data_IF_893473690691
#
_entry.id   IF_893473690691
#
_cell.length_a   1.000
_cell.length_b   1.000
_cell.length_c   1.000
_cell.angle_alpha   90.00
_cell.angle_beta   90.00
_cell.angle_gamma   90.00
#
_symmetry.space_group_name_H-M   'P 1'
#
loop_
_entity.id
_entity.type
_entity.pdbx_description
1 polymer ?
#
# COMPACT_ATOMS: atom_id res chain seq x y z
N UNK A 1 -27.98 23.04 10.19
CA UNK A 1 -28.20 21.88 9.75
C UNK A 1 -28.35 20.90 9.83
N UNK A 2 -29.40 20.55 11.00
CA UNK A 2 -30.15 19.12 11.13
C UNK A 2 -31.68 19.46 10.12
N UNK A 3 -32.26 20.44 9.78
CA UNK A 3 -33.17 20.49 8.83
C UNK A 3 -33.09 20.25 7.40
N UNK A 4 -31.58 20.67 6.88
CA UNK A 4 -31.12 20.11 5.93
C UNK A 4 -31.37 19.27 5.64
N UNK A 5 -30.56 18.09 6.77
CA UNK A 5 -30.25 17.26 6.20
C UNK A 5 -31.39 15.77 6.47
N UNK A 6 -32.26 16.37 7.43
CA UNK A 6 -34.01 15.86 7.24
C UNK A 6 -34.87 16.03 6.02
N UNK A 7 -34.44 17.67 5.57
CA UNK A 7 -34.96 17.65 4.10
C UNK A 7 -34.47 16.78 2.76
N UNK A 8 -33.21 16.69 3.27
CA UNK A 8 -32.85 15.71 2.08
C UNK A 8 -32.76 14.44 2.34
N UNK A 9 -33.46 13.51 3.10
CA UNK A 9 -33.96 12.33 3.56
C UNK A 9 -32.09 11.77 3.60
N UNK A 10 -31.58 12.60 4.98
CA UNK A 10 -30.20 12.01 5.29
C UNK A 10 -28.95 11.96 4.36
N UNK A 11 -29.13 12.08 3.06
CA UNK A 11 -28.33 11.95 1.80
C UNK A 11 -26.68 13.18 2.20
N UNK A 12 -27.18 14.14 2.69
CA UNK A 12 -26.14 15.08 2.77
C UNK A 12 -25.05 14.44 4.12
N UNK A 13 -25.96 13.57 5.39
CA UNK A 13 -24.85 12.93 6.28
C UNK A 13 -24.37 11.88 5.77
N UNK A 14 -24.99 11.24 4.91
CA UNK A 14 -24.26 9.97 4.30
C UNK A 14 -23.05 10.13 3.65
N UNK A 15 -23.32 11.58 2.81
CA UNK A 15 -22.16 11.82 2.05
C UNK A 15 -20.81 12.38 2.66
N UNK A 16 -21.27 12.86 3.54
CA UNK A 16 -20.31 13.25 4.14
C UNK A 16 -19.44 12.52 5.18
N UNK A 17 -20.68 11.51 5.59
CA UNK A 17 -19.57 10.36 6.74
C UNK A 17 -18.74 9.37 5.56
N UNK A 18 -19.41 9.04 4.19
CA UNK A 18 -18.69 8.40 3.46
C UNK A 18 -16.75 9.03 2.90
N UNK A 19 -17.18 10.17 2.97
CA UNK A 19 -16.10 11.30 2.80
C UNK A 19 -15.27 11.10 3.81
N UNK A 20 -15.61 11.57 5.16
CA UNK A 20 -15.00 11.31 6.52
C UNK A 20 -14.68 10.42 6.70
N UNK A 21 -15.16 9.33 6.25
CA UNK A 21 -14.43 7.54 6.36
C UNK A 21 -13.30 7.74 5.48
N UNK A 22 -13.01 7.83 4.32
CA UNK A 22 -11.88 8.32 3.38
C UNK A 22 -11.29 9.14 3.55
N UNK A 23 -11.46 9.98 4.45
CA UNK A 23 -10.10 11.04 4.60
C UNK A 23 -9.42 10.65 5.79
N UNK A 24 -10.22 9.91 6.98
CA UNK A 24 -9.13 9.18 7.70
C UNK A 24 -8.64 8.31 7.74
N UNK A 25 -9.13 7.50 6.90
CA UNK A 25 -8.03 6.58 5.80
C UNK A 25 -7.40 6.81 5.04
N UNK A 26 -6.96 7.50 4.54
CA UNK A 26 -6.07 8.33 3.74
C UNK A 26 -4.89 9.15 4.66
N UNK A 27 -5.55 10.05 5.95
CA UNK A 27 -4.54 10.21 6.73
C UNK A 27 -3.88 8.97 7.82
N UNK A 28 -4.40 7.61 8.21
CA UNK A 28 -3.77 7.07 8.35
C UNK A 28 -2.65 6.62 7.72
N UNK A 29 -2.89 6.50 6.52
CA UNK A 29 -1.93 5.64 5.51
C UNK A 29 -0.45 6.76 5.33
N UNK A 30 -0.94 8.17 5.80
CA UNK A 30 0.08 8.97 5.63
C UNK A 30 0.68 8.84 6.74
N UNK A 31 0.34 8.73 7.98
CA UNK A 31 0.69 8.36 9.24
C UNK A 31 1.68 7.41 9.43
N UNK A 32 1.43 5.94 8.98
CA UNK A 32 2.34 5.30 8.92
C UNK A 32 3.34 4.83 7.87
N UNK A 33 3.44 5.73 6.56
CA UNK A 33 4.37 5.86 5.44
C UNK A 33 4.93 7.04 5.60
N UNK A 34 4.50 7.48 6.66
CA UNK A 34 5.96 8.55 6.70
C UNK A 34 7.13 8.82 7.49
N UNK A 35 7.67 7.54 8.29
CA UNK A 35 8.54 7.14 8.68
C UNK A 35 9.55 6.76 7.35
N UNK A 36 8.89 6.45 6.69
CA UNK A 36 9.42 5.66 4.73
C UNK A 36 9.65 6.82 4.37
N UNK A 37 8.95 8.05 4.24
CA UNK A 37 8.71 8.74 3.51
C UNK A 37 10.14 9.99 3.98
N UNK A 38 10.12 10.28 5.03
CA UNK A 38 10.92 11.04 5.23
C UNK A 38 12.39 10.38 5.81
N UNK A 39 12.58 9.02 5.74
CA UNK A 39 13.95 8.43 5.71
C UNK A 39 14.82 8.19 4.65
N UNK A 40 15.99 9.51 4.97
CA UNK A 40 16.54 9.74 3.85
C UNK A 40 17.62 8.80 4.07
N UNK A 41 17.57 7.59 3.97
CA UNK A 41 18.26 6.37 3.79
C UNK A 41 18.33 5.58 2.57
N UNK A 42 19.14 5.21 1.77
CA UNK A 42 19.08 3.94 1.15
C UNK A 42 19.09 2.62 1.74
N UNK A 43 18.74 1.68 1.64
CA UNK A 43 19.00 0.46 1.98
C UNK A 43 20.22 -0.20 0.53
N UNK A 44 20.91 -0.65 0.65
CA UNK A 44 21.60 -1.59 -0.40
C UNK A 44 21.28 -3.12 -1.16
N UNK A 45 20.99 -3.49 -2.14
CA UNK A 45 20.03 -4.78 -1.88
C UNK A 45 21.03 -5.68 -2.74
N UNK A 46 22.88 -5.14 -2.38
CA UNK A 46 23.63 -6.07 -2.38
C UNK A 46 23.91 -7.77 -2.63
N UNK A 47 23.21 -8.14 -1.29
CA UNK A 47 23.15 -9.62 -1.36
C UNK A 47 21.97 -10.15 -1.72
N UNK A 48 20.67 -9.56 -2.44
CA UNK A 48 19.40 -9.61 -3.21
C UNK A 48 20.60 -10.00 -4.40
N UNK A 49 21.01 -9.07 -5.21
CA UNK A 49 21.63 -8.84 -6.49
C UNK A 49 22.94 -9.88 -6.45
N UNK A 50 23.73 -10.24 -5.39
CA UNK A 50 24.35 -11.63 -5.35
C UNK A 50 23.39 -12.68 -5.55
N UNK A 51 22.52 -12.80 -5.08
CA UNK A 51 21.51 -14.16 -4.67
C UNK A 51 20.91 -14.63 -6.54
N UNK A 52 20.36 -13.27 -6.61
CA UNK A 52 20.02 -13.03 -8.15
C UNK A 52 20.79 -13.96 -9.61
N UNK A 53 22.56 -13.02 -9.17
CA UNK A 53 23.46 -13.44 -10.17
C UNK A 53 23.62 -15.15 -9.53
N UNK A 54 23.59 -15.65 -8.46
CA UNK A 54 23.72 -17.01 -8.33
C UNK A 54 22.56 -17.99 -8.95
N UNK A 55 21.57 -17.44 -9.11
CA UNK A 55 20.07 -18.06 -9.68
C UNK A 55 20.42 -18.26 -11.03
N UNK A 56 20.76 -17.16 -12.03
CA UNK A 56 20.52 -17.14 -12.93
C UNK A 56 21.66 -18.40 -13.47
N UNK A 57 22.19 -19.12 -13.07
CA UNK A 57 22.71 -20.34 -13.11
C UNK A 57 21.53 -21.72 -13.61
N UNK A 58 20.86 -21.36 -12.80
CA UNK A 58 19.86 -22.44 -12.90
C UNK A 58 18.52 -21.49 -13.58
N UNK A 59 18.36 -21.76 -14.68
CA UNK A 59 17.02 -21.24 -16.11
C UNK A 59 15.38 -21.18 -15.18
N UNK A 60 15.44 -22.20 -14.42
CA UNK A 60 13.94 -22.74 -13.80
C UNK A 60 13.68 -21.95 -12.63
N UNK A 61 15.04 -22.46 -12.05
CA UNK A 61 14.81 -21.73 -10.76
C UNK A 61 14.66 -20.06 -10.61
N UNK A 62 15.13 -19.28 -11.53
CA UNK A 62 15.53 -17.71 -11.92
C UNK A 62 14.20 -17.38 -12.36
N UNK A 63 13.27 -18.06 -13.07
CA UNK A 63 12.17 -18.19 -13.61
C UNK A 63 11.10 -18.08 -12.68
N UNK A 64 10.94 -19.07 -11.52
CA UNK A 64 10.23 -19.59 -10.51
C UNK A 64 9.92 -18.45 -9.71
N UNK A 65 11.19 -17.61 -9.04
CA UNK A 65 11.82 -17.28 -8.59
C UNK A 65 12.23 -15.81 -8.48
N UNK A 66 11.73 -14.99 -8.96
CA UNK A 66 12.38 -13.71 -10.11
C UNK A 66 12.12 -12.75 -8.70
N UNK A 67 13.13 -12.06 -8.85
CA UNK A 67 13.27 -11.35 -7.66
C UNK A 67 14.28 -10.34 -8.13
N UNK A 68 13.99 -9.96 -9.71
CA UNK A 68 14.06 -8.04 -10.26
C UNK A 68 12.60 -7.23 -9.61
N UNK A 69 12.80 -6.52 -8.78
CA UNK A 69 12.16 -5.65 -8.33
C UNK A 69 10.95 -4.94 -9.93
N UNK A 70 11.69 -4.72 -11.27
CA UNK A 70 11.46 -4.38 -12.06
C UNK A 70 10.21 -4.89 -12.24
N UNK A 71 10.19 -6.12 -12.17
CA UNK A 71 9.20 -7.00 -12.90
C UNK A 71 7.95 -7.44 -11.94
N UNK A 72 7.72 -6.36 -10.63
CA UNK A 72 6.87 -6.79 -9.84
C UNK A 72 5.73 -5.64 -10.58
N UNK A 73 4.63 -6.29 -10.75
CA UNK A 73 3.48 -4.85 -11.10
C UNK A 73 3.42 -4.42 -9.50
N UNK A 74 3.81 -3.52 -9.82
CA UNK A 74 3.74 -2.02 -8.59
C UNK A 74 2.24 -1.62 -7.75
N UNK A 75 1.87 -1.79 -8.97
CA UNK A 75 0.13 -1.26 -9.04
C UNK A 75 -0.66 -2.18 -8.28
N UNK A 76 -0.69 -3.42 -8.83
CA UNK A 76 -1.50 -4.26 -8.26
C UNK A 76 -1.11 -4.84 -7.03
N UNK A 77 0.09 -4.71 -6.65
CA UNK A 77 1.66 -5.26 -5.43
C UNK A 77 0.30 -4.49 -4.24
N UNK A 78 0.47 -3.08 -4.29
CA UNK A 78 0.58 -2.25 -3.74
C UNK A 78 -1.61 -1.79 -3.24
N UNK A 79 -2.33 -1.83 -4.37
CA UNK A 79 -3.52 -2.36 -4.32
C UNK A 79 -3.99 -3.69 -3.96
N UNK A 80 -3.84 -4.58 -4.23
CA UNK A 80 -4.27 -5.98 -4.06
C UNK A 80 -4.03 -6.83 -2.53
N UNK A 81 -2.69 -6.34 -2.45
CA UNK A 81 -1.69 -7.24 -1.52
C UNK A 81 -1.22 -6.10 -0.24
N UNK A 82 -1.01 -5.42 -0.61
CA UNK A 82 0.25 -4.87 0.08
C UNK A 82 -0.71 -3.85 1.58
N UNK A 83 -1.45 -2.23 0.73
CA UNK A 83 -2.10 -2.20 2.31
C UNK A 83 -3.13 -2.83 2.43
N UNK A 84 -3.98 -3.47 1.98
CA UNK A 84 -4.99 -4.40 2.67
C UNK A 84 -4.58 -5.09 3.33
N UNK A 85 -3.06 -5.92 3.25
CA UNK A 85 -2.22 -6.39 4.11
C UNK A 85 -2.00 -5.68 5.38
N UNK A 86 -1.11 -4.91 5.35
CA UNK A 86 -0.98 -3.76 6.00
C UNK A 86 -2.64 -3.33 7.08
N UNK A 87 -3.76 -3.00 6.31
CA UNK A 87 -4.85 -2.95 6.97
C UNK A 87 -5.09 -3.64 8.01
N UNK A 88 -4.87 -5.22 7.70
CA UNK A 88 -5.57 -5.98 8.00
C UNK A 88 -4.82 -6.45 9.48
N UNK A 89 -3.05 -6.51 9.51
CA UNK A 89 -2.31 -6.74 10.40
C UNK A 89 -1.65 -5.67 11.05
N UNK A 90 -1.33 -4.54 10.50
CA UNK A 90 -0.44 -3.57 11.14
C UNK A 90 -1.11 -2.47 11.77
N UNK A 91 -2.63 -2.25 11.11
CA UNK A 91 -3.45 -1.64 12.09
C UNK A 91 -4.61 -2.29 12.90
N UNK A 92 -4.27 -1.93 14.05
CA UNK A 92 -5.17 -2.70 15.60
C UNK A 92 -5.42 -1.41 16.06
#
# INVERSE_FOLDING_TARGET
MHLVNLLSCGRLARGYNELNRKYKFVMHLVELYKPYVYFDGCFDDLNMERLRMAMKKDDAEARMFDFDPKHVDWEDYFCSIHIPGVMKYAFK
#
